data_IF_299937136445
#
_entry.id   IF_299937136445
#
_cell.length_a   1.000
_cell.length_b   1.000
_cell.length_c   1.000
_cell.angle_alpha   90.00
_cell.angle_beta   90.00
_cell.angle_gamma   90.00
#
_symmetry.space_group_name_H-M   'P 1'
#
loop_
_entity.id
_entity.type
_entity.pdbx_description
1 polymer ?
#
# COMPACT_ATOMS: atom_id res chain seq x y z
N UNK A 1 9.39 10.09 -18.28
CA UNK A 1 9.76 11.18 -17.40
C UNK A 1 9.25 10.45 -15.73
N UNK A 2 7.75 9.91 -15.96
CA UNK A 2 7.43 9.44 -14.20
C UNK A 2 7.88 7.79 -13.72
N UNK A 3 8.55 7.34 -14.52
CA UNK A 3 9.47 5.96 -14.46
C UNK A 3 10.54 6.57 -13.51
N UNK A 4 11.38 7.43 -13.85
CA UNK A 4 12.61 7.79 -13.33
C UNK A 4 12.15 9.09 -11.88
N UNK A 5 11.24 9.46 -11.97
CA UNK A 5 10.62 10.07 -10.38
C UNK A 5 10.49 8.68 -9.73
N UNK A 6 9.70 7.82 -10.26
CA UNK A 6 9.31 6.67 -9.23
C UNK A 6 10.11 5.75 -8.67
N UNK A 7 11.49 5.48 -9.79
CA UNK A 7 12.17 4.89 -9.29
C UNK A 7 13.27 5.75 -8.34
N UNK A 8 13.57 6.61 -7.83
CA UNK A 8 14.04 7.67 -6.89
C UNK A 8 12.84 7.81 -5.55
N UNK A 9 11.59 7.28 -5.51
CA UNK A 9 10.87 7.58 -4.49
C UNK A 9 10.77 6.19 -3.95
N UNK A 10 10.75 5.26 -4.12
CA UNK A 10 10.52 3.43 -3.46
C UNK A 10 11.66 4.00 -2.70
N UNK A 11 12.87 3.79 -3.01
CA UNK A 11 14.46 3.50 -1.76
C UNK A 11 13.69 4.56 -0.48
N UNK A 12 13.38 5.74 -0.80
CA UNK A 12 12.93 6.29 0.48
C UNK A 12 11.73 5.85 1.00
N UNK A 13 10.59 5.49 0.57
CA UNK A 13 9.44 4.74 0.87
C UNK A 13 10.19 3.16 1.81
N UNK A 14 11.19 2.52 1.06
CA UNK A 14 11.76 2.04 2.06
C UNK A 14 12.12 1.99 3.33
N UNK A 15 12.97 3.11 3.59
CA UNK A 15 13.85 3.51 4.46
C UNK A 15 12.41 4.32 5.45
N UNK A 16 11.78 4.88 4.97
CA UNK A 16 10.67 5.74 5.76
C UNK A 16 10.11 4.61 6.38
N UNK A 17 9.25 3.61 5.89
CA UNK A 17 8.72 2.12 6.39
C UNK A 17 9.77 1.86 7.07
N UNK A 18 10.27 1.45 7.16
CA UNK A 18 11.61 0.75 8.26
C UNK A 18 11.74 1.69 9.11
N UNK A 19 11.92 3.00 9.36
CA UNK A 19 11.59 3.94 10.03
C UNK A 19 10.54 3.83 11.16
N UNK A 20 9.11 3.89 10.61
CA UNK A 20 8.25 4.07 11.22
C UNK A 20 8.39 2.42 12.02
N UNK A 21 8.79 1.14 11.77
CA UNK A 21 8.61 -0.08 12.30
C UNK A 21 9.44 0.10 13.21
N UNK A 22 10.78 0.80 13.13
CA UNK A 22 11.34 0.50 14.45
C UNK A 22 10.91 1.78 15.54
N UNK A 23 10.28 2.62 15.37
CA UNK A 23 9.15 3.75 16.14
C UNK A 23 8.27 2.33 16.90
N UNK A 24 7.80 1.86 16.11
CA UNK A 24 6.63 1.01 16.61
C UNK A 24 6.98 -0.18 17.45
N UNK A 25 8.21 -0.59 16.73
CA UNK A 25 9.06 -1.70 17.47
C UNK A 25 8.85 -1.20 19.28
N UNK A 26 8.99 0.03 19.45
CA UNK A 26 9.32 0.60 21.00
C UNK A 26 7.97 0.82 21.68
N UNK A 27 6.75 0.68 20.95
CA UNK A 27 5.48 0.96 21.70
C UNK A 27 4.20 0.25 21.82
N UNK A 28 4.53 -0.81 20.09
CA UNK A 28 3.70 -1.75 19.76
C UNK A 28 4.03 -3.19 19.27
N UNK A 29 3.69 -4.50 19.75
CA UNK A 29 3.87 -5.40 18.94
C UNK A 29 5.22 -5.62 18.37
N UNK A 30 6.35 -5.29 19.37
CA UNK A 30 8.37 -4.86 19.02
C UNK A 30 8.40 -6.11 18.11
N UNK A 31 7.94 -7.23 18.24
CA UNK A 31 8.63 -8.77 17.38
C UNK A 31 8.62 -8.27 16.01
N UNK A 32 7.22 -7.93 15.54
CA UNK A 32 6.08 -8.22 14.37
C UNK A 32 6.72 -6.85 13.60
N UNK A 33 7.01 -6.09 13.93
CA UNK A 33 7.38 -4.38 13.55
C UNK A 33 8.97 -4.77 13.82
N UNK A 34 10.04 -5.31 14.54
CA UNK A 34 11.07 -5.48 13.82
C UNK A 34 11.32 -6.57 12.66
N UNK A 35 10.74 -7.27 12.69
CA UNK A 35 10.51 -8.14 11.10
C UNK A 35 10.19 -6.86 9.85
N UNK A 36 8.93 -6.45 10.31
CA UNK A 36 8.82 -5.25 9.32
C UNK A 36 9.90 -4.22 8.99
N UNK A 37 10.77 -4.01 10.01
CA UNK A 37 12.04 -2.81 9.98
C UNK A 37 12.99 -3.62 9.37
N UNK A 38 13.58 -5.19 9.37
CA UNK A 38 13.93 -6.19 8.59
C UNK A 38 13.70 -5.76 7.09
N UNK A 39 12.78 -6.28 7.28
CA UNK A 39 12.29 -6.60 5.51
C UNK A 39 12.46 -5.60 4.70
N UNK A 40 11.82 -3.83 5.27
CA UNK A 40 12.06 -3.25 4.40
C UNK A 40 13.92 -2.62 4.18
N UNK A 41 14.51 -2.48 5.71
CA UNK A 41 15.90 -2.62 5.00
C UNK A 41 16.37 -3.57 4.12
N UNK A 42 16.32 -4.83 4.11
CA UNK A 42 16.64 -6.21 3.17
C UNK A 42 16.16 -5.50 1.76
N UNK A 43 14.83 -5.29 1.59
CA UNK A 43 14.05 -4.45 0.14
C UNK A 43 15.16 -3.54 -0.17
N UNK A 44 15.68 -2.18 0.51
CA UNK A 44 15.95 -1.86 0.25
C UNK A 44 17.95 -1.74 -0.31
N UNK A 45 18.46 -2.38 0.59
CA UNK A 45 19.89 -2.95 0.35
C UNK A 45 19.73 -4.02 -1.39
N UNK A 46 18.65 -4.78 -1.53
CA UNK A 46 18.41 -5.70 -2.44
C UNK A 46 18.29 -4.54 -4.10
N UNK A 47 17.48 -3.59 -3.52
CA UNK A 47 17.16 -2.45 -4.77
C UNK A 47 18.75 -1.51 -5.04
N UNK A 48 19.69 -1.57 -3.86
CA UNK A 48 20.88 -1.01 -4.20
C UNK A 48 21.66 -1.66 -5.26
N UNK A 49 21.76 -2.89 -4.38
CA UNK A 49 22.76 -3.89 -5.08
C UNK A 49 22.30 -4.32 -6.69
N UNK A 50 21.44 -3.89 -7.00
CA UNK A 50 21.12 -4.02 -8.71
C UNK A 50 20.39 -5.71 -8.83
N UNK A 51 20.52 -6.46 -8.19
CA UNK A 51 20.12 -7.72 -8.17
C UNK A 51 18.48 -7.40 -8.62
N UNK A 52 18.17 -7.34 -9.93
CA UNK A 52 16.99 -7.28 -10.68
C UNK A 52 15.87 -8.28 -10.43
N UNK A 53 16.33 -9.64 -10.54
CA UNK A 53 15.23 -10.74 -10.40
C UNK A 53 14.58 -10.80 -8.86
N UNK A 54 15.95 -10.93 -7.62
CA UNK A 54 15.54 -10.90 -6.50
C UNK A 54 14.75 -9.88 -5.92
N UNK A 55 15.16 -8.53 -6.25
CA UNK A 55 14.73 -7.44 -5.45
C UNK A 55 12.88 -7.53 -6.07
N UNK A 56 12.94 -7.55 -7.51
CA UNK A 56 11.61 -7.81 -8.11
C UNK A 56 10.49 -8.57 -7.45
N UNK A 57 10.91 -10.26 -7.20
CA UNK A 57 10.56 -10.89 -5.98
C UNK A 57 10.32 -10.65 -4.68
N UNK A 58 10.70 -9.82 -4.42
CA UNK A 58 10.62 -9.40 -2.92
C UNK A 58 9.80 -8.19 -2.59
N UNK A 59 9.91 -7.00 -4.17
CA UNK A 59 9.41 -6.21 -3.59
C UNK A 59 7.44 -6.06 -4.45
N UNK A 60 6.95 -7.18 -5.09
CA UNK A 60 5.67 -8.09 -5.76
C UNK A 60 5.48 -8.81 -3.92
N UNK A 61 6.14 -9.71 -3.53
CA UNK A 61 5.43 -10.44 -2.56
C UNK A 61 5.81 -9.79 -1.10
N UNK A 62 6.75 -9.51 -0.93
CA UNK A 62 6.81 -8.99 0.82
C UNK A 62 6.49 -7.78 0.89
N UNK A 63 6.79 -6.16 0.05
CA UNK A 63 6.91 -5.14 0.59
C UNK A 63 5.78 -4.52 0.64
N UNK A 64 4.31 -5.17 -0.37
CA UNK A 64 2.99 -4.64 -0.14
C UNK A 64 1.93 -4.92 1.48
N UNK A 65 3.05 -6.25 1.06
CA UNK A 65 2.81 -6.66 3.04
C UNK A 65 3.13 -5.71 4.40
N UNK A 66 4.08 -5.52 4.32
CA UNK A 66 5.20 -4.66 5.17
C UNK A 66 4.36 -3.27 5.40
N UNK A 67 4.25 -2.48 4.10
CA UNK A 67 3.81 -1.00 3.81
C UNK A 67 2.56 -1.78 4.73
N UNK A 68 1.61 -2.19 4.45
CA UNK A 68 0.02 -2.11 4.77
C UNK A 68 0.06 -2.32 6.43
N UNK A 69 0.73 -3.14 6.92
CA UNK A 69 0.77 -3.56 8.13
C UNK A 69 1.02 -2.54 8.81
N UNK A 70 2.59 -1.92 8.27
CA UNK A 70 3.10 -0.62 9.47
C UNK A 70 2.16 0.64 8.95
N UNK A 71 1.61 0.72 7.82
CA UNK A 71 0.64 1.65 8.06
C UNK A 71 -0.92 1.81 8.70
N UNK A 72 -1.30 0.53 8.80
CA UNK A 72 -2.33 0.53 9.67
C UNK A 72 -2.26 0.78 11.25
N UNK A 73 -1.03 -0.10 11.70
CA UNK A 73 -0.47 0.51 13.03
C UNK A 73 -0.13 1.73 13.36
N UNK A 74 0.76 2.45 12.51
CA UNK A 74 0.78 3.88 12.69
C UNK A 74 -0.61 4.55 12.89
N UNK A 75 -1.80 4.16 11.29
CA UNK A 75 -2.56 5.00 11.79
C UNK A 75 -3.67 5.00 13.54
N UNK A 76 -3.54 3.69 13.55
CA UNK A 76 -4.78 2.94 14.61
C UNK A 76 -3.53 4.03 16.09
N UNK A 77 -2.27 3.58 16.21
CA UNK A 77 -1.50 4.89 17.42
C UNK A 77 -2.60 5.98 17.14
N UNK A 78 -1.89 7.02 15.96
CA UNK A 78 -3.04 8.26 15.45
C UNK A 78 -3.92 8.34 15.95
N UNK A 79 -5.25 7.64 15.30
CA UNK A 79 -6.21 7.73 15.65
C UNK A 79 -6.62 7.39 17.24
N UNK A 80 -5.82 6.89 17.93
CA UNK A 80 -6.09 6.81 19.56
C UNK A 80 -5.36 7.66 19.92
N UNK A 81 -4.84 8.55 19.55
CA UNK A 81 -4.07 9.61 20.30
C UNK A 81 -4.62 11.23 20.05
N UNK A 82 -5.34 11.07 18.99
CA UNK A 82 -6.47 12.28 18.93
C UNK A 82 -7.76 12.26 18.61
N UNK A 83 -8.80 11.79 18.93
CA UNK A 83 -10.10 11.43 18.38
C UNK A 83 -10.68 12.79 17.67
N UNK A 84 -10.54 14.37 18.08
CA UNK A 84 -10.80 15.19 17.08
C UNK A 84 -10.18 15.70 15.66
N UNK A 85 -9.12 14.91 15.22
CA UNK A 85 -8.59 14.56 14.36
C UNK A 85 -8.63 13.23 13.90
N UNK A 86 -9.54 12.13 14.33
CA UNK A 86 -10.30 10.87 13.41
C UNK A 86 -10.75 11.21 12.14
N UNK A 87 -11.14 12.18 11.99
CA UNK A 87 -11.67 12.16 10.26
C UNK A 87 -10.51 12.73 9.49
N UNK A 88 -9.62 13.38 9.80
CA UNK A 88 -8.54 13.63 8.79
C UNK A 88 -7.40 12.18 9.21
N UNK A 89 -7.14 11.93 9.84
CA UNK A 89 -6.38 10.56 9.98
C UNK A 89 -6.68 9.43 9.47
N UNK A 90 -8.12 9.24 9.31
CA UNK A 90 -8.66 8.10 8.62
C UNK A 90 -8.62 8.23 7.11
N UNK A 91 -8.51 9.61 6.33
CA UNK A 91 -9.14 10.02 5.43
C UNK A 91 -7.02 9.92 4.82
N UNK A 92 -6.61 10.53 5.48
CA UNK A 92 -4.76 10.25 4.96
C UNK A 92 -4.42 8.73 5.41
N UNK A 93 -4.33 7.94 5.93
CA UNK A 93 -4.82 6.46 5.84
C UNK A 93 -4.91 5.58 4.45
N UNK A 94 -5.78 6.38 3.71
CA UNK A 94 -5.92 6.03 2.10
C UNK A 94 -5.09 6.54 1.22
N UNK A 95 -4.95 7.94 1.74
CA UNK A 95 -3.95 8.34 0.75
C UNK A 95 -2.48 7.64 0.80
N UNK A 96 -2.16 7.69 2.05
CA UNK A 96 -0.90 7.01 2.30
C UNK A 96 -0.68 5.61 1.35
N UNK A 97 -1.87 4.90 1.94
CA UNK A 97 -1.55 3.67 1.17
C UNK A 97 -1.43 3.88 -0.06
N UNK A 98 -2.27 3.87 -0.98
CA UNK A 98 -2.25 4.39 -2.25
C UNK A 98 -0.83 4.83 -2.87
N UNK A 99 -0.06 6.40 -1.94
CA UNK A 99 0.90 6.64 -2.28
C UNK A 99 2.05 5.66 -2.21
N UNK A 100 1.98 4.67 -1.01
CA UNK A 100 3.21 3.99 -0.98
C UNK A 100 2.62 2.26 -1.98
N UNK A 101 1.53 2.06 -2.34
CA UNK A 101 1.43 0.91 -3.29
C UNK A 101 1.17 1.17 -4.67
N UNK A 102 1.18 2.51 -4.66
CA UNK A 102 1.12 2.91 -6.66
C UNK A 102 2.78 2.53 -6.75
N UNK A 103 3.92 3.13 -6.68
CA UNK A 103 5.11 3.35 -6.55
C UNK A 103 6.11 1.99 -6.90
N UNK A 104 5.81 1.26 -6.14
CA UNK A 104 6.18 -0.01 -6.37
C UNK A 104 5.35 -1.15 -7.04
N UNK A 105 4.38 -1.45 -7.27
CA UNK A 105 3.41 -1.86 -8.52
C UNK A 105 3.96 -1.34 -9.81
N UNK A 106 3.74 0.21 -9.67
CA UNK A 106 3.96 0.62 -11.44
C UNK A 106 5.74 -0.14 -11.47
N UNK A 107 6.87 -0.05 -10.90
CA UNK A 107 8.17 0.35 -11.19
C UNK A 107 8.43 -1.55 -11.25
N UNK A 108 7.42 -2.37 -10.23
CA UNK A 108 8.52 -3.55 -10.33
C UNK A 108 7.59 -4.89 -10.64
N UNK A 109 6.04 -4.46 -10.80
CA UNK A 109 5.29 -5.06 -11.87
C UNK A 109 5.15 -5.25 -13.25
N UNK A 110 4.84 -3.79 -13.51
CA UNK A 110 5.13 -3.21 -14.93
C UNK A 110 6.09 -3.77 -15.51
N UNK A 111 7.50 -4.22 -14.53
CA UNK A 111 8.85 -5.35 -15.54
C UNK A 111 8.05 -6.94 -15.36
N UNK A 112 7.05 -7.07 -15.19
CA UNK A 112 6.69 -8.45 -15.85
C UNK A 112 6.46 -8.58 -17.52
N UNK A 113 6.83 -9.38 -17.71
CA UNK A 113 6.58 -9.70 -20.08
C UNK A 113 5.14 -9.96 -19.92
N UNK A 114 4.97 -10.25 -19.06
CA UNK A 114 3.46 -11.48 -19.24
C UNK A 114 2.40 -11.03 -18.45
N UNK A 115 1.27 -10.47 -18.85
CA UNK A 115 0.20 -9.40 -18.99
C UNK A 115 -0.72 -10.23 -18.15
N UNK A 116 -0.68 -11.26 -18.18
CA UNK A 116 -1.89 -12.08 -16.89
C UNK A 116 -0.69 -12.37 -15.71
N UNK A 117 0.54 -12.51 -15.48
CA UNK A 117 1.14 -12.91 -14.36
C UNK A 117 1.27 -10.79 -13.75
N UNK A 118 1.19 -10.00 -14.57
CA UNK A 118 1.40 -8.46 -14.19
C UNK A 118 -0.07 -8.02 -13.24
N UNK A 119 -1.73 -8.62 -13.94
CA UNK A 119 -2.73 -8.20 -13.31
C UNK A 119 -2.40 -9.58 -12.14
N UNK A 120 -2.38 -10.44 -12.02
CA UNK A 120 -1.86 -11.42 -10.97
C UNK A 120 -1.58 -10.74 -9.71
N UNK A 121 -0.20 -10.42 -9.88
CA UNK A 121 0.52 -9.64 -9.15
C UNK A 121 -0.38 -8.50 -8.30
N UNK A 122 -1.02 -7.79 -9.45
CA UNK A 122 -2.14 -6.62 -8.85
C UNK A 122 -3.30 -7.36 -7.91
N UNK A 123 -3.34 -8.52 -8.35
CA UNK A 123 -4.93 -8.90 -7.65
C UNK A 123 -4.09 -9.02 -6.08
N UNK A 124 -2.80 -9.65 -6.14
CA UNK A 124 -2.13 -9.81 -4.52
C UNK A 124 -2.13 -8.41 -3.71
N UNK A 125 -1.81 -7.81 -4.33
CA UNK A 125 -1.83 -6.41 -3.87
C UNK A 125 -3.36 -5.99 -2.46
N UNK A 126 -4.53 -6.41 -3.81
CA UNK A 126 -5.97 -6.25 -3.79
C UNK A 126 -6.18 -6.96 -2.27
N UNK A 127 -5.52 -8.81 -2.61
CA UNK A 127 -5.90 -9.65 -1.35
C UNK A 127 -5.42 -9.39 0.20
N UNK A 128 -4.05 -8.99 0.04
CA UNK A 128 -3.30 -8.43 1.35
C UNK A 128 -4.35 -7.20 1.98
N UNK A 129 -4.98 -6.06 0.96
CA UNK A 129 -5.41 -4.99 1.50
C UNK A 129 -6.74 -5.81 2.31
N UNK A 130 -7.22 -6.61 1.60
CA UNK A 130 -8.73 -7.21 2.44
C UNK A 130 -8.15 -7.99 3.84
N UNK A 131 -6.95 -8.67 3.65
CA UNK A 131 -6.57 -9.33 4.74
C UNK A 131 -5.92 -8.62 6.29
N UNK A 132 -5.55 -6.90 5.66
CA UNK A 132 -5.16 -6.02 6.54
C UNK A 132 -6.18 -6.00 7.86
N UNK A 133 -5.62 -5.55 8.98
CA UNK A 133 -6.83 -5.20 9.78
C UNK A 133 -7.21 -3.65 9.47
N UNK A 134 -8.42 -4.00 9.76
CA UNK A 134 -9.05 -2.81 9.20
C UNK A 134 -8.95 -1.54 10.43
N UNK A 135 -8.87 -0.08 10.31
CA UNK A 135 -9.04 0.77 11.34
C UNK A 135 -10.17 0.81 12.03
N UNK A 136 -10.34 0.22 12.99
CA UNK A 136 -11.21 0.94 14.19
C UNK A 136 -11.86 1.95 14.65
N UNK A 137 -12.77 2.68 13.54
CA UNK A 137 -12.94 4.33 14.70
C UNK A 137 -13.71 4.04 15.34
N UNK A 138 -13.90 4.35 16.67
CA UNK A 138 -14.75 4.26 18.07
C UNK A 138 -15.76 5.05 18.09
N UNK A 139 -15.03 6.47 17.26
CA UNK A 139 -16.02 7.90 17.47
C UNK A 139 -16.18 8.57 16.00
N UNK A 140 -17.64 8.55 16.20
CA UNK A 140 -18.30 9.66 15.10
C UNK A 140 -19.21 8.49 14.52
N UNK A 141 -20.63 8.88 14.70
CA UNK A 141 -21.51 7.64 13.81
C UNK A 141 -21.52 7.73 12.31
N UNK A 142 -20.77 9.11 12.02
CA UNK A 142 -20.82 9.03 10.10
C UNK A 142 -19.99 7.93 9.63
N UNK A 143 -18.49 8.43 10.55
CA UNK A 143 -17.18 8.01 9.86
C UNK A 143 -17.10 6.28 10.12
N UNK A 144 -18.23 6.14 11.51
CA UNK A 144 -18.02 4.23 11.98
C UNK A 144 -18.74 3.89 10.85
N UNK A 145 -20.03 4.43 10.22
CA UNK A 145 -20.82 3.99 9.28
C UNK A 145 -20.47 3.71 7.85
N UNK A 146 -19.24 4.70 7.50
CA UNK A 146 -18.45 4.91 6.21
C UNK A 146 -17.84 3.75 6.49
N UNK A 147 -16.82 3.43 7.36
CA UNK A 147 -15.80 2.21 7.80
C UNK A 147 -16.47 1.04 7.18
N UNK A 148 -17.90 0.86 7.87
CA UNK A 148 -18.69 -0.50 7.87
C UNK A 148 -19.16 -0.69 6.21
N UNK A 149 -19.10 0.21 5.43
CA UNK A 149 -20.08 -0.01 4.63
C UNK A 149 -18.57 -0.38 3.20
N UNK A 150 -17.73 -0.26 3.51
CA UNK A 150 -16.11 0.01 2.74
C UNK A 150 -16.61 1.14 1.69
N UNK A 151 -16.87 1.51 1.81
CA UNK A 151 -17.14 2.48 0.48
C UNK A 151 -15.71 2.88 0.04
N UNK A 152 -15.11 3.51 1.12
CA UNK A 152 -13.92 3.95 0.93
C UNK A 152 -12.89 2.98 0.42
N UNK A 153 -12.94 1.92 1.02
CA UNK A 153 -12.05 0.76 0.25
C UNK A 153 -12.06 0.43 -1.02
N UNK A 154 -13.36 0.34 -1.46
CA UNK A 154 -13.77 0.49 -2.97
C UNK A 154 -13.25 1.32 -3.71
N UNK A 155 -13.38 1.99 -3.10
CA UNK A 155 -12.77 3.97 -3.88
C UNK A 155 -11.46 3.73 -4.11
N UNK A 156 -10.93 3.24 -3.20
CA UNK A 156 -9.21 3.12 -3.15
C UNK A 156 -8.66 2.33 -4.14
N UNK A 157 -9.33 1.12 -3.97
CA UNK A 157 -9.21 0.07 -5.14
C UNK A 157 -9.49 0.20 -6.46
N UNK A 158 -10.37 1.42 -6.74
CA UNK A 158 -10.58 1.34 -8.59
C UNK A 158 -9.71 2.46 -8.58
N UNK A 159 -9.45 3.29 -7.88
CA UNK A 159 -7.91 4.74 -8.19
C UNK A 159 -6.77 3.99 -8.51
N UNK A 160 -6.75 2.92 -7.15
CA UNK A 160 -5.09 2.02 -7.59
C UNK A 160 -5.70 1.30 -9.03
N UNK A 161 -6.43 1.00 -9.09
CA UNK A 161 -6.26 -0.05 -10.50
C UNK A 161 -6.18 0.51 -11.55
N UNK A 162 -7.03 2.09 -11.38
CA UNK A 162 -6.72 3.07 -12.51
C UNK A 162 -5.38 3.62 -12.48
N UNK A 163 -5.14 3.56 -11.93
CA UNK A 163 -4.01 4.67 -11.87
C UNK A 163 -3.02 3.41 -12.94
N UNK A 164 -2.93 2.34 -11.89
CA UNK A 164 -1.72 1.59 -12.38
C UNK A 164 -1.96 0.78 -13.82
N UNK A 165 -3.14 0.32 -13.94
CA UNK A 165 -3.68 0.11 -15.30
C UNK A 165 -3.25 1.10 -16.54
N UNK A 166 -3.75 2.20 -16.07
CA UNK A 166 -3.18 3.10 -17.23
C UNK A 166 -2.04 3.66 -17.42
N UNK A 167 -1.26 3.24 -16.21
CA UNK A 167 0.21 3.46 -16.40
C UNK A 167 1.23 2.39 -17.53
N UNK A 168 0.33 1.21 -17.20
CA UNK A 168 1.07 -0.18 -18.09
C UNK A 168 0.89 0.26 -19.13
N UNK A 169 -0.01 1.17 -19.98
CA UNK A 169 -0.83 1.39 -21.30
C UNK A 169 -2.24 0.90 -21.93
N UNK A 170 -2.71 -0.02 -20.57
CA UNK A 170 -3.67 -0.75 -21.10
C UNK A 170 -4.91 0.39 -21.15
N UNK A 171 -6.01 0.23 -22.18
CA UNK A 171 -6.85 1.32 -22.20
C UNK A 171 -8.06 0.99 -21.50
N UNK A 172 -8.82 1.26 -20.54
CA UNK A 172 -9.62 0.74 -19.87
C UNK A 172 -11.30 0.97 -20.75
N UNK A 173 -11.76 0.15 -20.91
CA UNK A 173 -13.41 0.99 -21.75
C UNK A 173 -14.49 0.33 -20.86
N UNK A 174 -15.09 1.35 -20.18
CA UNK A 174 -16.25 1.14 -19.78
C UNK A 174 -17.15 0.80 -20.62
N UNK A 175 -18.16 -0.75 -20.86
CA UNK A 175 -19.23 -0.87 -22.20
C UNK A 175 -20.38 -0.13 -20.97
N UNK A 176 -20.89 0.44 -21.33
CA UNK A 176 -22.09 0.82 -20.53
C UNK A 176 -23.42 -0.07 -21.29
N UNK A 177 -23.50 -0.97 -22.52
CA UNK A 177 -24.29 -1.51 -22.63
C UNK A 177 -24.55 -2.84 -21.66
N UNK A 178 -25.40 -2.47 -20.67
CA UNK A 178 -26.17 -3.24 -20.04
C UNK A 178 -26.54 -2.58 -18.56
N UNK A 179 -27.76 -1.47 -18.87
CA UNK A 179 -28.53 -0.94 -17.79
C UNK A 179 -30.31 -0.35 -18.45
N UNK A 180 -30.69 -1.44 -19.49
CA UNK A 180 -32.24 -1.18 -19.89
C UNK A 180 -32.75 -2.20 -19.51
#
# INVERSE_FOLDING_TARGET
MLESKIKRVLPWQLLFTAAIAALLATKHDPVINIVYCIISILAYGLLKKGSKNWSQVWNILVVPYAFIHVYVELFKLLLNLSTDLAPLFFLLYFATMLLSLIPITINDYGNIQKPIFRLLASIWVIINLFLAPQLSIHNGSFLTRLNKSQILLAMMFAVYGYLVITSWGYKLYLNTRGAS
#
